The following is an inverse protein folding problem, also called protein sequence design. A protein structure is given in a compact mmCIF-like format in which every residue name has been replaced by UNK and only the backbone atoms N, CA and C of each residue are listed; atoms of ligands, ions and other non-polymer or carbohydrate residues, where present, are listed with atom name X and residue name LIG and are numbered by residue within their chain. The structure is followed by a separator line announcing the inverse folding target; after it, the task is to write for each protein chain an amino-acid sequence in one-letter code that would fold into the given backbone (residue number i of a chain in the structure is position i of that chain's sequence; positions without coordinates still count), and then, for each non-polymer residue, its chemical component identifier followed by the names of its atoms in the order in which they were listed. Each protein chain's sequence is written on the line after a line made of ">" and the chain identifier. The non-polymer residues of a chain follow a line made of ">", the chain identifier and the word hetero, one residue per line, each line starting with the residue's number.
data_IF_794805027474
#
_entry.id   IF_794805027474
#
_cell.length_a   1.000
_cell.length_b   1.000
_cell.length_c   1.000
_cell.angle_alpha   90.00
_cell.angle_beta   90.00
_cell.angle_gamma   90.00
#
_symmetry.space_group_name_H-M   'P 1'
#
loop_
_entity.id
_entity.type
_entity.pdbx_description
1 polymer ?
#
# COMPACT_ATOMS: atom_id res chain seq x y z
N UNK A 1 -13.26 0.26 -20.31
CA UNK A 1 -11.31 0.72 -20.18
C UNK A 1 -11.14 1.09 -21.05
N UNK A 2 -10.13 2.26 -21.62
CA UNK A 2 -9.94 3.04 -22.60
C UNK A 2 -8.84 2.18 -23.09
N UNK A 3 -8.46 1.77 -24.16
CA UNK A 3 -7.45 1.33 -25.32
C UNK A 3 -6.55 2.20 -25.01
N UNK A 4 -6.27 3.39 -24.86
CA UNK A 4 -5.82 4.57 -24.77
C UNK A 4 -5.03 5.00 -23.21
N UNK A 5 -5.88 3.96 -22.45
CA UNK A 5 -4.91 3.61 -21.06
C UNK A 5 -4.94 2.58 -19.98
N UNK A 6 -4.39 1.98 -19.16
CA UNK A 6 -4.31 0.72 -18.26
C UNK A 6 -5.30 -0.07 -18.59
N UNK A 7 -5.75 -1.42 -18.84
CA UNK A 7 -6.25 -2.34 -18.66
C UNK A 7 -6.30 -3.78 -17.55
N UNK A 8 -5.44 -3.67 -17.06
CA UNK A 8 -5.19 -3.85 -15.72
C UNK A 8 -4.66 -3.46 -14.61
N UNK A 9 -5.28 -3.74 -13.64
CA UNK A 9 -4.95 -3.19 -12.23
C UNK A 9 -3.73 -4.48 -11.27
N UNK A 10 -2.75 -4.02 -10.51
CA UNK A 10 -1.75 -5.01 -10.28
C UNK A 10 -2.20 -4.56 -8.69
N UNK A 11 -3.26 -5.22 -7.76
CA UNK A 11 -3.41 -5.41 -6.09
C UNK A 11 -2.18 -5.36 -5.43
N UNK A 12 -0.71 -6.21 -5.72
CA UNK A 12 0.08 -6.07 -5.83
C UNK A 12 1.30 -6.97 -6.61
N UNK A 13 2.27 -6.15 -6.72
CA UNK A 13 3.34 -6.91 -7.60
C UNK A 13 3.91 -7.97 -6.42
N UNK A 14 4.13 -9.22 -7.22
CA UNK A 14 4.58 -10.59 -6.40
C UNK A 14 6.19 -10.40 -6.38
N UNK A 15 6.90 -9.69 -7.84
CA UNK A 15 8.16 -9.71 -7.56
C UNK A 15 8.89 -8.42 -7.72
N UNK A 16 9.86 -8.07 -7.70
CA UNK A 16 10.73 -7.26 -8.32
C UNK A 16 10.85 -6.93 -10.30
N UNK A 17 10.92 -8.32 -10.56
CA UNK A 17 10.84 -8.30 -11.80
C UNK A 17 9.36 -8.07 -12.33
N UNK A 18 7.96 -8.69 -11.56
CA UNK A 18 7.21 -8.26 -12.13
C UNK A 18 6.72 -6.62 -12.15
N UNK A 19 7.61 -5.63 -11.18
CA UNK A 19 7.62 -4.30 -11.28
C UNK A 19 7.99 -3.88 -12.29
N UNK A 20 9.18 -4.04 -12.29
CA UNK A 20 10.14 -3.72 -13.56
C UNK A 20 9.65 -3.82 -15.45
N UNK A 21 8.57 -4.75 -15.37
CA UNK A 21 7.65 -5.57 -16.61
C UNK A 21 6.68 -4.64 -16.93
N UNK A 22 6.33 -4.36 -15.75
CA UNK A 22 5.55 -3.09 -15.34
C UNK A 22 5.71 -1.41 -16.33
N UNK A 23 7.00 -1.16 -14.87
CA UNK A 23 7.81 -0.01 -15.59
C UNK A 23 7.76 0.67 -16.59
N UNK A 24 8.10 -0.67 -17.20
CA UNK A 24 8.22 -0.81 -18.89
C UNK A 24 6.90 -0.33 -19.76
N UNK A 25 6.11 -0.73 -19.56
CA UNK A 25 5.07 -0.79 -19.73
C UNK A 25 4.44 0.51 -19.69
N UNK A 26 4.59 0.97 -18.57
CA UNK A 26 4.06 2.41 -18.18
C UNK A 26 4.68 3.86 -18.48
N UNK A 27 6.06 3.51 -18.70
CA UNK A 27 6.77 4.59 -19.12
C UNK A 27 6.09 4.85 -20.97
N UNK A 28 5.94 3.82 -21.54
CA UNK A 28 5.60 4.02 -22.92
C UNK A 28 4.13 4.45 -23.03
N UNK A 29 3.16 4.35 -22.07
CA UNK A 29 2.15 5.02 -21.89
C UNK A 29 2.09 6.48 -21.26
N UNK A 30 2.71 6.81 -20.14
CA UNK A 30 2.92 8.07 -19.27
C UNK A 30 3.13 8.89 -20.97
N UNK A 31 4.30 8.34 -21.94
CA UNK A 31 4.63 9.43 -22.75
C UNK A 31 3.73 10.01 -23.78
N UNK A 32 2.20 9.42 -23.44
CA UNK A 32 1.21 9.55 -24.48
C UNK A 32 -0.09 9.97 -24.07
N UNK A 33 -0.41 9.29 -22.88
CA UNK A 33 -2.40 9.60 -22.56
C UNK A 33 -2.34 9.91 -20.87
N UNK A 34 -1.40 9.66 -20.40
CA UNK A 34 -1.01 9.52 -18.71
C UNK A 34 -0.35 10.53 -18.12
N UNK A 35 -0.96 11.40 -17.87
CA UNK A 35 -0.65 12.53 -16.91
C UNK A 35 -0.19 12.38 -15.54
N UNK A 36 1.24 12.88 -14.90
CA UNK A 36 1.38 12.90 -13.30
C UNK A 36 0.63 13.60 -12.66
N UNK A 37 -0.62 13.56 -11.84
CA UNK A 37 -0.94 14.85 -10.93
C UNK A 37 -0.55 14.83 -10.17
N UNK A 38 -0.06 14.31 -9.04
CA UNK A 38 0.45 14.55 -7.76
C UNK A 38 1.06 13.23 -6.79
N UNK A 39 1.94 13.56 -5.55
CA UNK A 39 1.64 12.68 -4.90
C UNK A 39 0.78 12.81 -4.12
N UNK A 40 0.51 11.82 -3.41
CA UNK A 40 -0.58 11.74 -2.15
C UNK A 40 -0.58 10.81 -1.54
N UNK A 41 -1.56 10.96 0.02
CA UNK A 41 -0.95 9.90 0.85
C UNK A 41 -2.49 9.72 1.53
N UNK A 42 -2.96 8.48 1.28
CA UNK A 42 -4.04 7.81 2.03
C UNK A 42 -4.09 6.99 3.16
N UNK A 43 -4.39 7.32 4.57
CA UNK A 43 -4.15 6.69 5.58
C UNK A 43 -2.58 6.72 6.04
N UNK A 44 -1.98 5.36 6.08
CA UNK A 44 -0.39 5.14 5.86
C UNK A 44 0.37 4.70 4.43
N UNK A 45 -0.34 5.03 3.73
CA UNK A 45 -0.22 4.26 2.44
C UNK A 45 0.54 5.92 1.56
N UNK A 46 1.33 5.74 1.16
CA UNK A 46 2.14 6.88 0.22
C UNK A 46 2.33 6.88 -1.44
N UNK A 47 1.26 7.35 -2.29
CA UNK A 47 0.92 6.72 -3.38
C UNK A 47 1.18 7.85 -4.55
N UNK A 48 1.64 7.65 -5.86
CA UNK A 48 1.54 8.74 -6.47
C UNK A 48 0.18 8.63 -7.53
N UNK A 49 -0.35 9.86 -8.03
CA UNK A 49 -1.60 10.07 -8.44
C UNK A 49 -1.38 10.29 -10.36
N UNK A 50 -1.93 9.43 -11.11
CA UNK A 50 -2.08 9.72 -12.88
C UNK A 50 -3.52 9.88 -13.48
N UNK A 51 -3.38 10.62 -14.26
CA UNK A 51 -4.92 11.00 -14.80
C UNK A 51 -4.61 10.36 -16.03
N UNK A 52 -5.70 9.32 -16.47
CA UNK A 52 -6.35 9.41 -18.34
C UNK A 52 -6.35 10.81 -19.12
N UNK A 53 -5.79 10.96 -20.14
CA UNK A 53 -6.60 12.11 -20.33
C UNK A 53 -7.78 11.98 -21.54
N UNK A 54 -7.86 10.48 -21.89
CA UNK A 54 -8.95 10.06 -22.44
C UNK A 54 -9.81 9.69 -22.07
N UNK A 55 -10.02 9.21 -20.74
CA UNK A 55 -10.96 8.65 -20.17
C UNK A 55 -11.56 9.13 -18.98
N UNK A 56 -10.29 10.20 -18.65
CA UNK A 56 -10.63 10.80 -17.12
C UNK A 56 -10.60 9.54 -16.24
N UNK A 57 -9.76 8.39 -16.04
CA UNK A 57 -9.87 7.35 -15.26
C UNK A 57 -8.59 7.82 -14.23
N UNK A 58 -8.61 7.93 -13.12
CA UNK A 58 -7.38 8.39 -11.92
C UNK A 58 -6.89 6.97 -11.73
N UNK A 59 -5.61 6.60 -11.27
CA UNK A 59 -4.79 5.33 -11.27
C UNK A 59 -3.11 6.30 -9.94
N UNK A 60 -3.74 4.75 -9.18
CA UNK A 60 -2.90 5.25 -7.86
C UNK A 60 -1.64 4.61 -7.94
N UNK A 61 -0.61 4.50 -7.66
CA UNK A 61 0.75 3.73 -8.17
C UNK A 61 1.40 3.89 -6.55
N UNK A 62 1.38 3.01 -5.93
CA UNK A 62 2.32 2.90 -4.56
C UNK A 62 3.63 2.11 -5.21
N UNK A 63 4.82 2.71 -4.92
CA UNK A 63 6.01 1.77 -5.26
C UNK A 63 6.49 0.75 -4.31
N UNK A 64 6.75 -0.35 -4.85
CA UNK A 64 7.54 -1.59 -3.80
C UNK A 64 8.43 -0.90 -3.04
N UNK A 65 8.60 -0.59 -1.68
CA UNK A 65 9.69 -1.05 -0.86
C UNK A 65 9.93 -2.25 -0.07
N UNK A 66 11.28 -2.21 0.62
CA UNK A 66 11.76 -3.00 1.26
C UNK A 66 10.70 -3.61 2.21
N UNK A 67 9.17 -3.41 2.43
CA UNK A 67 8.23 -3.80 3.42
C UNK A 67 7.31 -4.18 3.08
N UNK A 68 7.12 -3.39 1.22
CA UNK A 68 5.49 -3.47 0.61
C UNK A 68 5.72 -3.61 -0.56
N UNK A 69 5.09 -4.23 -1.16
CA UNK A 69 4.94 -5.04 -2.31
C UNK A 69 4.70 -3.71 -3.66
N UNK A 70 4.15 -2.65 -3.12
CA UNK A 70 3.64 -1.87 -4.14
C UNK A 70 2.36 -2.60 -4.82
N UNK A 71 1.50 -1.41 -5.51
CA UNK A 71 0.44 -2.05 -6.71
C UNK A 71 0.18 -0.20 -7.36
N UNK A 72 -0.72 -1.36 -8.53
CA UNK A 72 -1.12 0.07 -9.32
C UNK A 72 -2.79 -0.61 -9.80
N UNK A 73 -3.90 0.52 -9.45
CA UNK A 73 -5.22 0.23 -9.55
C UNK A 73 -5.47 1.86 -9.61
N UNK A 74 -6.80 1.61 -10.03
CA UNK A 74 -7.83 2.88 -9.87
C UNK A 74 -8.33 3.45 -8.83
N UNK A 75 -8.40 4.12 -8.40
CA UNK A 75 -8.43 5.25 -7.02
C UNK A 75 -9.89 4.69 -6.42
N UNK A 76 -10.64 4.06 -6.62
CA UNK A 76 -11.62 3.36 -5.92
C UNK A 76 -11.57 2.19 -5.72
N UNK A 77 -10.53 1.23 -6.20
CA UNK A 77 -10.12 -0.12 -6.08
C UNK A 77 -8.69 0.33 -5.07
N UNK A 78 -7.42 1.15 -5.15
CA UNK A 78 -6.68 1.61 -4.50
C UNK A 78 -7.40 1.86 -2.68
N UNK A 79 -8.37 2.55 -3.05
CA UNK A 79 -9.01 3.26 -1.48
C UNK A 79 -9.48 1.61 -0.98
N UNK A 80 -9.98 1.35 -1.41
CA UNK A 80 -10.34 -0.71 -0.80
C UNK A 80 -9.38 -1.31 -0.13
N UNK A 81 -8.59 -1.17 -1.17
CA UNK A 81 -7.71 -1.96 -0.53
C UNK A 81 -6.74 -1.50 0.58
N UNK A 82 -6.23 -0.63 0.40
CA UNK A 82 -6.18 -0.05 1.96
C UNK A 82 -6.79 0.19 3.27
N UNK A 83 -8.18 0.19 2.90
CA UNK A 83 -9.42 0.33 3.62
C UNK A 83 -9.27 -1.30 4.02
N UNK A 84 -8.77 -2.32 3.87
CA UNK A 84 -8.62 -3.44 4.28
C UNK A 84 -7.63 -4.31 4.77
N UNK A 85 -6.75 -3.10 4.60
CA UNK A 85 -5.36 -2.96 4.94
C UNK A 85 -5.51 -3.18 6.91
N UNK A 86 -5.37 -4.13 7.35
CA UNK A 86 -5.79 -4.16 8.89
C UNK A 86 -4.30 -3.55 9.49
N UNK A 87 -3.16 -3.07 8.30
CA UNK A 87 -2.11 -2.31 9.05
C UNK A 87 -2.30 -1.07 9.86
N UNK A 88 -3.32 -0.80 9.51
CA UNK A 88 -4.00 0.88 10.30
C UNK A 88 -4.20 0.49 11.04
N UNK A 89 -3.68 0.07 12.00
CA UNK A 89 -3.09 0.42 13.52
C UNK A 89 -4.26 0.06 14.72
N UNK A 90 -4.69 -1.22 14.40
CA UNK A 90 -4.83 -1.93 15.90
C UNK A 90 -3.67 -1.75 16.70
N UNK A 91 -2.17 -1.09 17.09
CA UNK A 91 -1.39 -1.40 17.75
C UNK A 91 -2.22 -1.66 18.83
N UNK A 92 -2.19 -2.69 19.76
CA UNK A 92 -2.39 -3.09 20.34
C UNK A 92 -1.95 -2.53 21.59
N UNK A 93 -2.71 -1.49 22.05
CA UNK A 93 -2.37 -0.23 23.17
C UNK A 93 -1.81 -1.35 24.35
N UNK A 94 -2.13 -2.60 24.83
CA UNK A 94 -1.77 -3.61 26.12
C UNK A 94 -0.26 -4.23 26.31
N UNK A 95 0.41 -4.76 24.88
CA UNK A 95 1.50 -5.51 24.42
C UNK A 95 2.33 -5.44 25.50
N UNK A 96 2.78 -4.00 25.79
CA UNK A 96 3.83 -3.77 27.13
C UNK A 96 3.08 -3.97 27.89
N UNK A 97 2.08 -3.63 28.58
CA UNK A 97 1.73 -3.99 29.80
C UNK A 97 0.99 -5.38 30.48
N UNK A 98 1.10 -5.85 29.41
CA UNK A 98 0.95 -7.38 29.71
C UNK A 98 2.42 -8.24 30.22
N UNK A 99 3.18 -7.66 29.59
CA UNK A 99 4.42 -7.84 29.90
C UNK A 99 5.21 -7.36 31.17
N UNK A 100 4.63 -6.12 31.56
CA UNK A 100 5.07 -5.87 32.61
C UNK A 100 4.21 -7.21 33.89
N UNK A 101 3.22 -7.27 33.86
CA UNK A 101 1.98 -7.75 34.50
C UNK A 101 2.64 -9.22 34.75
N UNK A 102 3.27 -9.90 34.06
CA UNK A 102 3.90 -10.88 33.91
C UNK A 102 5.16 -11.40 34.36
N UNK A 103 6.29 -9.97 34.63
CA UNK A 103 7.39 -9.99 35.53
C UNK A 103 6.97 -10.01 36.78
N UNK A 104 5.83 -8.93 37.39
CA UNK A 104 5.68 -8.73 38.92
C UNK A 104 5.14 -10.04 39.45
N UNK A 105 4.26 -10.67 38.73
CA UNK A 105 3.54 -11.94 39.08
C UNK A 105 4.58 -12.61 39.48
N UNK A 106 5.73 -13.07 38.24
CA UNK A 106 6.83 -13.81 38.82
C UNK A 106 7.72 -13.59 39.93
N UNK A 107 8.19 -12.35 39.99
CA UNK A 107 8.85 -11.60 41.19
C UNK A 107 8.42 -12.21 42.56
N UNK A 108 6.71 -11.60 42.65
CA UNK A 108 5.83 -11.67 43.69
C UNK A 108 6.20 -13.51 44.34
N UNK A 109 5.63 -14.50 43.20
CA UNK A 109 5.81 -16.10 42.86
C UNK A 109 7.17 -16.73 44.15
N UNK A 110 8.12 -15.96 43.37
CA UNK A 110 9.89 -16.02 44.22
C UNK A 110 9.53 -15.23 45.39
N UNK A 111 8.66 -14.43 45.87
CA UNK A 111 9.36 -13.83 47.31
C UNK A 111 8.39 -14.36 48.39
N UNK A 112 7.18 -15.05 47.99
CA UNK A 112 6.16 -16.02 48.38
C UNK A 112 7.23 -17.59 48.71
N UNK A 113 7.06 -17.74 47.84
CA UNK A 113 7.76 -19.21 47.99
C UNK A 113 9.46 -19.28 48.35
#
# INVERSE_FOLDING_TARGET
>A
MCEKCFIREYPKFNSTKEFEVFLAEFDKKIAKSIIFINQGEYKADNHTIYLCNNCQTIWWLSDPDNHWCGYFMIDTNAKKLIDKDDRNGKIHKYGCLSIFIILITFTLFRLIS
#
